data_IF_557690905474
#
_entry.id   IF_557690905474
#
_cell.length_a   1.000
_cell.length_b   1.000
_cell.length_c   1.000
_cell.angle_alpha   90.00
_cell.angle_beta   90.00
_cell.angle_gamma   90.00
#
_symmetry.space_group_name_H-M   'P 1'
#
loop_
_entity.id
_entity.type
_entity.pdbx_description
1 polymer ?
#
# COMPACT_ATOMS: atom_id res chain seq x y z
N UNK A 1 4.47 -9.11 -20.32
CA UNK A 1 5.35 -8.76 -21.33
C UNK A 1 4.83 -7.10 -21.86
N UNK A 2 3.27 -7.27 -22.61
CA UNK A 2 3.12 -6.18 -23.25
C UNK A 2 2.78 -5.35 -22.22
N UNK A 3 2.40 -5.42 -20.99
CA UNK A 3 1.43 -4.15 -20.40
C UNK A 3 2.72 -3.70 -19.80
N UNK A 4 3.65 -4.60 -19.41
CA UNK A 4 4.96 -3.88 -19.16
C UNK A 4 5.79 -2.69 -20.16
N UNK A 5 4.59 -2.33 -21.34
CA UNK A 5 5.43 -1.84 -22.19
C UNK A 5 4.56 -0.06 -21.69
N UNK A 6 3.81 -0.17 -21.46
CA UNK A 6 2.98 0.89 -21.10
C UNK A 6 3.69 1.75 -19.45
N UNK A 7 5.01 1.22 -18.93
CA UNK A 7 5.43 1.73 -17.87
C UNK A 7 6.26 3.30 -18.70
N UNK A 8 6.24 3.15 -19.93
CA UNK A 8 7.01 4.46 -21.02
C UNK A 8 6.39 5.51 -21.10
N UNK A 9 4.82 5.10 -21.00
CA UNK A 9 4.24 6.53 -20.95
C UNK A 9 4.05 6.99 -19.49
N UNK A 10 4.06 6.32 -18.97
CA UNK A 10 3.75 6.71 -17.47
C UNK A 10 5.01 7.96 -16.98
N UNK A 11 4.33 9.40 -16.47
CA UNK A 11 5.74 10.55 -16.30
C UNK A 11 4.35 10.93 -15.29
N UNK A 12 4.37 10.97 -14.16
CA UNK A 12 3.65 11.65 -13.49
C UNK A 12 4.93 13.30 -12.99
N UNK A 13 4.17 14.09 -13.79
CA UNK A 13 5.64 15.45 -13.81
C UNK A 13 5.24 15.92 -12.79
N UNK A 14 3.89 16.21 -12.39
CA UNK A 14 2.85 17.00 -11.12
C UNK A 14 3.08 16.38 -9.94
N UNK A 15 3.68 15.15 -9.78
CA UNK A 15 4.10 14.51 -8.63
C UNK A 15 5.08 15.44 -7.22
N UNK A 16 3.58 16.27 -6.22
CA UNK A 16 4.73 17.13 -5.47
C UNK A 16 4.72 15.96 -4.07
N UNK A 17 5.37 15.43 -2.92
CA UNK A 17 5.60 15.08 -1.58
C UNK A 17 4.78 15.69 -0.74
N UNK A 18 5.48 17.01 -0.89
CA UNK A 18 4.74 17.89 0.07
C UNK A 18 3.28 18.57 -0.14
N UNK A 19 2.34 17.99 -1.11
CA UNK A 19 1.35 18.25 -1.64
C UNK A 19 0.70 17.11 -0.68
N UNK A 20 1.09 15.87 -1.40
CA UNK A 20 0.46 14.64 -0.50
C UNK A 20 0.45 14.88 0.61
N UNK A 21 1.73 14.98 1.42
CA UNK A 21 1.88 14.54 2.77
C UNK A 21 0.94 15.82 3.66
N UNK A 22 1.37 17.21 3.10
CA UNK A 22 0.26 18.47 3.77
C UNK A 22 -1.74 18.20 3.72
N UNK A 23 -1.76 17.20 2.15
CA UNK A 23 -3.24 17.07 2.40
C UNK A 23 -3.43 16.21 3.07
N UNK A 24 -2.73 14.93 3.64
CA UNK A 24 -3.15 14.07 4.84
C UNK A 24 -2.74 14.70 6.51
N UNK A 25 -1.38 15.11 6.29
CA UNK A 25 -1.99 16.28 7.77
C UNK A 25 -2.93 16.80 7.85
N UNK A 26 -3.53 17.79 6.78
CA UNK A 26 -4.42 18.74 7.44
C UNK A 26 -6.21 18.16 7.56
N UNK A 27 -5.49 16.84 6.90
CA UNK A 27 -6.63 15.84 7.16
C UNK A 27 -6.92 15.28 8.27
N UNK A 28 -5.87 15.58 9.32
CA UNK A 28 -5.67 15.06 10.71
C UNK A 28 -5.12 13.39 10.71
N UNK A 29 -5.02 12.71 9.55
CA UNK A 29 -3.87 11.45 9.14
C UNK A 29 -2.98 11.95 10.42
N UNK A 30 -2.31 10.36 10.47
CA UNK A 30 -1.07 9.86 11.92
C UNK A 30 -0.03 9.12 10.66
N UNK A 31 -0.55 8.29 9.93
CA UNK A 31 0.26 7.63 8.97
C UNK A 31 -0.17 8.09 7.46
N UNK A 32 1.07 7.59 6.67
CA UNK A 32 0.25 7.23 5.23
C UNK A 32 1.11 5.94 4.82
N UNK A 33 0.42 5.31 3.85
CA UNK A 33 1.33 3.91 3.43
C UNK A 33 0.95 4.29 1.66
N UNK A 34 2.34 3.81 1.35
CA UNK A 34 2.71 4.05 -0.16
C UNK A 34 2.79 3.17 -0.87
N UNK A 35 2.28 2.50 -1.82
CA UNK A 35 2.34 1.54 -2.32
C UNK A 35 3.89 1.60 -3.35
N UNK A 36 4.36 0.54 -3.15
CA UNK A 36 5.67 0.35 -3.37
C UNK A 36 6.03 -0.87 -4.41
N UNK A 37 5.31 -1.85 -4.76
CA UNK A 37 5.54 -2.73 -5.48
C UNK A 37 3.74 -3.45 -5.40
N UNK A 38 2.58 -2.98 -6.51
CA UNK A 38 1.57 -4.09 -6.35
C UNK A 38 1.40 -5.27 -7.40
N UNK A 39 0.59 -6.02 -7.76
CA UNK A 39 0.35 -7.20 -8.31
C UNK A 39 0.93 -7.37 -10.02
N UNK A 40 1.18 -5.84 -10.49
CA UNK A 40 1.55 -5.80 -11.52
C UNK A 40 3.32 -6.06 -11.55
N UNK A 41 3.98 -6.13 -10.17
CA UNK A 41 5.25 -6.34 -10.23
C UNK A 41 6.43 -5.11 -10.36
N UNK A 42 5.15 -3.78 -11.12
CA UNK A 42 6.18 -2.22 -11.26
C UNK A 42 6.63 -2.01 -9.65
N UNK A 43 7.86 -1.62 -9.32
CA UNK A 43 8.08 -0.94 -8.49
C UNK A 43 8.28 0.73 -8.25
N UNK A 44 7.57 1.05 -7.60
CA UNK A 44 7.12 2.47 -7.02
C UNK A 44 7.91 3.81 -6.71
N UNK A 45 9.42 2.64 -7.29
CA UNK A 45 10.85 3.42 -6.02
C UNK A 45 11.92 2.88 -6.92
N UNK A 46 13.29 3.62 -6.62
CA UNK A 46 14.43 3.15 -6.87
C UNK A 46 14.47 1.79 -6.95
N UNK A 47 14.61 0.36 -7.04
CA UNK A 47 14.83 -0.98 -6.97
C UNK A 47 16.04 -1.40 -7.62
N UNK A 48 17.23 -1.80 -6.87
CA UNK A 48 18.04 -2.56 -7.48
C UNK A 48 17.84 -4.06 -8.06
N UNK A 49 16.59 -4.86 -7.61
CA UNK A 49 16.65 -6.03 -7.40
C UNK A 49 15.87 -6.41 -8.36
N UNK A 50 15.11 -5.22 -9.26
CA UNK A 50 13.82 -5.27 -10.68
C UNK A 50 14.52 -4.28 -11.89
N UNK A 51 14.80 -4.20 -12.88
CA UNK A 51 14.67 -3.20 -13.51
C UNK A 51 13.28 -2.69 -14.41
N UNK A 52 12.04 -3.25 -13.71
CA UNK A 52 11.23 -3.02 -13.82
C UNK A 52 10.36 -1.97 -12.81
N UNK A 53 11.16 -0.63 -12.84
CA UNK A 53 10.71 0.23 -11.78
C UNK A 53 10.83 1.76 -12.35
N UNK A 54 10.05 2.77 -11.29
CA UNK A 54 9.96 3.69 -11.87
C UNK A 54 10.60 4.66 -12.32
N UNK A 55 11.92 4.46 -11.93
CA UNK A 55 13.45 5.16 -12.14
C UNK A 55 13.62 4.99 -13.78
N UNK A 56 13.91 3.57 -13.82
CA UNK A 56 14.25 2.88 -15.14
C UNK A 56 13.46 3.09 -16.31
N UNK A 57 12.38 3.00 -15.95
CA UNK A 57 11.05 2.15 -17.08
C UNK A 57 10.17 3.68 -17.27
N UNK A 58 10.53 4.74 -16.44
CA UNK A 58 9.71 5.84 -17.38
C UNK A 58 10.20 6.65 -17.65
N UNK A 59 9.17 7.79 -18.14
CA UNK A 59 10.15 9.40 -18.72
C UNK A 59 10.46 10.01 -17.26
N UNK A 60 9.36 9.55 -16.29
CA UNK A 60 9.46 10.44 -14.81
C UNK A 60 11.07 10.48 -14.23
N UNK A 61 11.61 9.19 -14.51
CA UNK A 61 13.20 8.90 -13.81
C UNK A 61 13.43 9.42 -12.35
N UNK A 62 12.84 9.29 -11.77
CA UNK A 62 13.32 9.83 -10.57
C UNK A 62 12.13 8.79 -9.31
N UNK A 63 12.83 8.98 -8.54
CA UNK A 63 12.42 8.10 -7.00
C UNK A 63 11.23 9.11 -6.11
N UNK A 64 9.76 8.96 -6.71
CA UNK A 64 9.30 9.06 -5.80
C UNK A 64 8.83 8.92 -3.95
N UNK A 65 9.51 8.20 -4.03
CA UNK A 65 9.07 7.49 -2.15
C UNK A 65 10.62 7.99 -1.64
N UNK A 66 11.60 8.50 -2.39
CA UNK A 66 12.16 8.85 -1.14
C UNK A 66 12.14 10.22 -1.22
N UNK A 67 11.60 11.06 -2.01
CA UNK A 67 11.06 12.52 -1.46
C UNK A 67 9.43 12.28 -0.31
N UNK A 68 8.68 11.67 -0.61
CA UNK A 68 8.15 11.20 0.17
C UNK A 68 8.18 11.23 1.65
N UNK A 69 9.49 10.40 2.06
CA UNK A 69 10.06 10.08 2.92
C UNK A 69 10.43 10.69 3.70
N UNK A 70 11.52 12.05 3.09
CA UNK A 70 12.18 12.87 3.83
C UNK A 70 10.89 14.03 4.16
N UNK A 71 9.88 14.09 3.11
CA UNK A 71 8.98 14.99 3.50
C UNK A 71 7.57 14.49 5.03
N UNK A 72 7.77 13.52 4.97
CA UNK A 72 6.83 12.50 5.86
C UNK A 72 7.95 12.49 7.53
N UNK A 73 9.00 12.73 6.88
CA UNK A 73 9.71 12.75 8.29
C UNK A 73 9.09 14.27 9.19
N UNK A 74 10.02 15.01 7.89
CA UNK A 74 9.70 16.49 8.38
C UNK A 74 8.80 17.04 8.60
N UNK A 75 7.49 16.48 8.61
CA UNK A 75 5.77 16.85 8.58
C UNK A 75 5.30 16.03 10.41
N UNK A 76 6.33 14.98 10.64
CA UNK A 76 5.82 14.09 11.66
C UNK A 76 4.94 13.26 11.00
N UNK A 77 4.35 12.89 9.61
CA UNK A 77 3.51 11.29 9.59
C UNK A 77 4.45 10.35 9.40
N UNK A 78 3.95 9.49 9.76
CA UNK A 78 4.62 7.88 10.01
C UNK A 78 4.25 7.42 8.23
N UNK A 79 5.73 7.05 7.75
CA UNK A 79 5.43 5.96 6.62
C UNK A 79 5.47 4.76 7.10
N UNK A 80 4.12 3.98 5.72
CA UNK A 80 4.30 2.93 6.04
C UNK A 80 4.41 2.19 4.52
N UNK A 81 4.42 1.48 4.02
CA UNK A 81 4.99 1.05 2.88
C UNK A 81 3.62 -0.40 2.52
N UNK A 82 3.15 -0.29 1.58
CA UNK A 82 2.05 -1.36 0.75
C UNK A 82 3.63 -2.24 -0.20
N UNK A 83 3.40 -3.38 -0.17
CA UNK A 83 3.79 -4.46 -0.94
C UNK A 83 3.17 -5.92 -1.33
N UNK A 84 2.64 -5.66 -2.38
CA UNK A 84 2.17 -7.36 -2.62
C UNK A 84 2.77 -8.33 -2.90
N UNK A 85 2.71 -9.32 -2.26
CA UNK A 85 4.11 -10.36 -1.44
C UNK A 85 3.41 -11.49 -2.22
N UNK A 86 2.28 -12.24 -2.78
CA UNK A 86 2.53 -13.17 -3.20
C UNK A 86 1.97 -13.08 -4.69
N UNK A 87 1.54 -12.11 -5.06
CA UNK A 87 1.11 -11.59 -6.47
C UNK A 87 2.60 -10.80 -7.09
N UNK A 88 2.64 -10.76 -8.54
CA UNK A 88 3.92 -10.24 -9.32
C UNK A 88 3.53 -10.96 -10.73
N UNK A 89 3.18 -9.68 -11.47
CA UNK A 89 2.53 -10.29 -12.90
C UNK A 89 3.75 -10.65 -14.17
N UNK A 90 4.59 -9.59 -13.32
CA UNK A 90 5.83 -9.68 -14.04
C UNK A 90 7.06 -10.47 -14.06
N UNK A 91 6.54 -11.31 -12.77
CA UNK A 91 8.32 -12.37 -12.06
C UNK A 91 7.67 -13.84 -13.02
N UNK A 92 8.23 -14.64 -13.21
CA UNK A 92 7.62 -16.00 -13.56
C UNK A 92 7.65 -16.88 -12.96
N UNK A 93 8.42 -16.85 -11.37
CA UNK A 93 8.15 -17.77 -10.58
C UNK A 93 6.77 -17.75 -9.50
N UNK A 94 5.87 -16.83 -10.26
CA UNK A 94 4.56 -16.57 -8.72
C UNK A 94 3.56 -16.74 -9.61
N UNK A 95 3.12 -18.39 -8.80
CA UNK A 95 1.81 -18.52 -9.56
C UNK A 95 0.64 -17.88 -9.29
N UNK A 96 0.33 -18.03 -10.59
CA UNK A 96 -1.06 -16.73 -10.52
C UNK A 96 -2.57 -16.94 -10.33
N UNK A 97 -2.55 -18.83 -11.19
CA UNK A 97 -4.13 -19.36 -10.96
C UNK A 97 -4.37 -19.38 -9.66
N UNK A 98 -4.07 -18.11 -8.51
CA UNK A 98 -4.75 -19.22 -7.41
C UNK A 98 -5.92 -17.60 -7.18
N UNK A 99 -6.68 -17.79 -6.57
CA UNK A 99 -7.91 -19.12 -5.90
C UNK A 99 -8.49 -19.42 -7.26
N UNK A 100 -8.44 -18.54 -8.09
CA UNK A 100 -9.34 -19.05 -9.52
C UNK A 100 -8.55 -19.51 -11.05
N UNK A 101 -8.52 -21.13 -10.86
CA UNK A 101 -7.66 -20.57 -12.85
C UNK A 101 -8.27 -19.96 -13.91
N UNK A 102 -8.65 -19.16 -13.62
CA UNK A 102 -8.86 -18.17 -14.95
C UNK A 102 -8.43 -16.78 -14.81
N UNK A 103 -8.13 -16.02 -15.46
CA UNK A 103 -8.73 -14.70 -15.68
C UNK A 103 -7.54 -13.74 -14.44
N UNK A 104 -6.85 -13.45 -14.13
CA UNK A 104 -6.03 -12.79 -13.42
C UNK A 104 -4.40 -12.83 -13.10
N UNK A 105 -4.18 -13.54 -14.34
CA UNK A 105 -2.65 -14.15 -13.92
C UNK A 105 -1.33 -13.63 -15.25
N UNK A 106 -0.35 -14.08 -14.96
CA UNK A 106 0.58 -13.67 -15.92
C UNK A 106 1.09 -14.87 -16.80
N UNK A 107 -0.17 -15.83 -17.11
CA UNK A 107 -0.36 -17.02 -18.14
C UNK A 107 0.23 -16.41 -19.22
N UNK A 108 -0.48 -15.87 -19.90
CA UNK A 108 -0.11 -15.09 -21.03
C UNK A 108 1.26 -15.08 -21.30
N UNK A 109 2.05 -14.57 -20.58
CA UNK A 109 3.87 -14.85 -20.03
C UNK A 109 4.52 -15.92 -19.77
N UNK A 110 3.59 -16.07 -18.95
CA UNK A 110 4.35 -17.70 -18.07
C UNK A 110 3.41 -18.87 -17.94
N UNK A 111 2.94 -19.44 -18.89
CA UNK A 111 1.93 -20.21 -19.02
C UNK A 111 1.75 -21.83 -18.41
N UNK A 112 3.10 -22.35 -18.26
CA UNK A 112 3.79 -23.20 -17.19
C UNK A 112 3.37 -23.19 -15.76
N UNK A 113 2.21 -23.07 -15.56
CA UNK A 113 2.29 -22.80 -13.84
C UNK A 113 2.77 -24.34 -13.09
N UNK A 114 3.12 -25.32 -13.01
CA UNK A 114 3.92 -26.23 -12.41
C UNK A 114 4.94 -25.75 -12.10
N UNK A 115 5.72 -25.47 -13.09
CA UNK A 115 7.14 -24.71 -13.12
C UNK A 115 7.53 -23.83 -12.38
N UNK A 116 6.52 -22.94 -11.80
CA UNK A 116 6.60 -21.78 -10.57
C UNK A 116 7.21 -22.16 -9.71
N UNK A 117 8.06 -21.49 -8.69
CA UNK A 117 8.81 -21.58 -7.58
C UNK A 117 8.26 -20.22 -6.96
N UNK A 118 7.45 -20.23 -6.10
CA UNK A 118 7.26 -19.19 -5.21
C UNK A 118 8.69 -19.24 -4.68
N UNK A 119 9.27 -19.86 -3.56
CA UNK A 119 10.18 -19.64 -2.73
C UNK A 119 11.21 -18.80 -3.65
N UNK A 120 11.82 -19.33 -4.77
CA UNK A 120 13.01 -18.82 -5.79
C UNK A 120 12.68 -17.37 -5.67
N UNK A 121 11.40 -16.73 -6.13
CA UNK A 121 10.64 -15.68 -6.28
C UNK A 121 10.74 -14.45 -4.51
N UNK A 122 11.02 -15.40 -3.51
CA UNK A 122 10.78 -14.76 -2.35
C UNK A 122 12.51 -14.39 -1.81
N UNK A 123 12.93 -15.60 -2.40
CA UNK A 123 14.75 -15.35 -2.26
C UNK A 123 14.98 -14.42 -3.02
N UNK A 124 15.10 -14.55 -4.09
CA UNK A 124 15.62 -13.33 -5.33
C UNK A 124 14.81 -11.75 -5.48
N UNK A 125 13.62 -11.95 -4.73
CA UNK A 125 12.91 -10.44 -5.15
C UNK A 125 12.38 -10.13 -4.42
N UNK A 126 11.72 -10.72 -3.12
CA UNK A 126 11.03 -10.09 -1.84
C UNK A 126 11.87 -9.42 -0.94
N UNK A 127 12.78 -10.81 -0.32
CA UNK A 127 13.95 -10.54 0.24
C UNK A 127 14.57 -9.14 0.31
N UNK A 128 15.55 -9.20 -0.71
CA UNK A 128 16.05 -8.14 -1.23
C UNK A 128 15.42 -6.40 -1.55
N UNK A 129 14.22 -6.71 -1.67
CA UNK A 129 13.35 -5.30 -2.04
C UNK A 129 12.77 -4.76 -0.45
N UNK A 130 12.48 -5.66 0.18
CA UNK A 130 12.28 -5.33 1.47
C UNK A 130 13.73 -4.71 2.44
N UNK A 131 14.78 -5.59 2.07
CA UNK A 131 15.71 -4.83 2.56
C UNK A 131 16.14 -3.01 2.20
N UNK A 132 16.16 -3.20 0.71
CA UNK A 132 16.07 -2.07 0.03
C UNK A 132 15.16 -0.76 0.83
N UNK A 133 14.06 -1.50 0.94
CA UNK A 133 12.78 -0.09 1.20
C UNK A 133 12.95 -0.03 3.02
N UNK A 134 13.20 -1.05 3.80
CA UNK A 134 13.62 -0.91 5.02
C UNK A 134 15.18 -0.08 5.38
N UNK A 135 16.36 -0.45 4.69
CA UNK A 135 16.92 0.57 4.54
C UNK A 135 17.56 2.10 3.97
N UNK A 136 16.84 1.92 2.75
CA UNK A 136 17.06 3.46 1.94
C UNK A 136 16.23 4.50 2.58
N UNK A 137 15.38 4.51 2.99
CA UNK A 137 14.02 5.11 3.16
C UNK A 137 13.73 5.78 4.90
N UNK A 138 14.80 5.85 5.81
CA UNK A 138 14.76 5.62 6.99
C UNK A 138 13.75 4.75 7.56
N UNK A 139 12.53 5.57 8.84
CA UNK A 139 12.25 4.81 9.86
C UNK A 139 11.20 4.23 8.79
N UNK A 140 10.54 3.32 8.56
CA UNK A 140 8.99 2.78 8.35
C UNK A 140 8.38 2.05 9.54
N UNK A 141 6.90 3.22 9.57
CA UNK A 141 5.98 2.01 10.30
C UNK A 141 5.28 1.03 10.54
N UNK A 142 4.96 0.82 9.38
CA UNK A 142 4.57 -0.88 8.77
C UNK A 142 4.92 -1.15 7.41
N UNK A 143 5.21 -2.26 7.51
CA UNK A 143 4.92 -3.19 6.47
C UNK A 143 3.22 -3.49 5.85
N UNK A 144 2.88 -3.22 5.31
CA UNK A 144 1.64 -3.47 5.15
C UNK A 144 1.55 -4.36 3.38
N UNK A 145 1.98 -5.93 3.90
CA UNK A 145 2.11 -6.91 2.76
C UNK A 145 0.21 -6.91 2.25
N UNK A 146 0.20 -7.37 1.21
CA UNK A 146 -0.70 -8.39 0.09
C UNK A 146 -1.24 -9.54 -0.14
N UNK A 147 -2.14 -10.57 0.03
CA UNK A 147 -2.29 -11.85 -1.00
C UNK A 147 -1.20 -12.75 -0.74
N UNK A 148 -1.11 -13.16 0.69
CA UNK A 148 0.04 -13.86 1.30
C UNK A 148 -0.38 -15.25 1.60
N UNK A 149 -1.61 -15.99 -0.09
CA UNK A 149 -2.46 -17.12 0.18
C UNK A 149 -1.90 -18.45 -0.17
N UNK A 150 -0.32 -18.48 -0.71
CA UNK A 150 0.65 -19.47 -1.04
C UNK A 150 2.25 -19.33 0.10
N UNK A 151 1.78 -18.27 0.55
CA UNK A 151 3.14 -18.19 1.48
C UNK A 151 3.27 -19.19 2.43
N UNK A 152 4.12 -19.45 2.94
CA UNK A 152 3.94 -20.75 3.69
C UNK A 152 4.57 -20.22 5.12
N UNK A 153 4.25 -20.89 6.55
CA UNK A 153 4.59 -20.72 7.57
C UNK A 153 6.13 -20.29 7.77
N UNK A 154 7.11 -20.97 7.04
CA UNK A 154 8.36 -20.64 7.59
C UNK A 154 8.58 -19.55 7.04
N UNK A 155 7.90 -19.42 5.44
CA UNK A 155 8.19 -17.64 4.64
C UNK A 155 7.97 -16.56 5.43
N UNK A 156 6.63 -16.62 6.11
CA UNK A 156 6.14 -15.40 6.43
C UNK A 156 6.85 -15.48 7.98
N UNK A 157 7.32 -16.51 8.94
CA UNK A 157 8.47 -16.15 10.23
C UNK A 157 9.90 -15.77 9.79
N UNK A 158 10.26 -15.59 8.30
CA UNK A 158 12.05 -15.43 7.85
C UNK A 158 11.54 -14.27 7.38
N UNK A 159 10.20 -13.69 6.75
CA UNK A 159 10.14 -12.28 6.51
C UNK A 159 9.57 -11.43 7.45
N UNK A 160 8.90 -11.69 8.64
CA UNK A 160 9.13 -11.07 10.07
C UNK A 160 10.43 -10.75 11.01
N UNK A 161 11.13 -12.46 10.69
CA UNK A 161 12.31 -11.74 11.08
C UNK A 161 13.29 -11.08 10.51
N UNK A 162 13.13 -10.88 9.24
CA UNK A 162 14.06 -10.07 8.48
C UNK A 162 13.50 -8.73 9.03
N UNK A 163 12.55 -8.11 8.25
CA UNK A 163 11.70 -6.81 8.80
C UNK A 163 12.35 -6.22 10.21
N UNK A 164 12.09 -7.34 11.08
CA UNK A 164 12.03 -6.98 12.65
C UNK A 164 13.60 -6.50 12.98
N UNK A 165 14.42 -7.50 12.28
CA UNK A 165 16.23 -7.20 12.38
C UNK A 165 16.83 -6.15 11.81
N UNK A 166 15.44 -5.32 10.76
CA UNK A 166 16.44 -4.24 10.33
C UNK A 166 15.29 -2.96 10.82
N UNK A 167 14.34 -3.39 11.18
CA UNK A 167 13.66 -2.27 12.09
C UNK A 167 12.74 -2.96 13.30
N UNK A 168 13.00 -3.29 14.58
CA UNK A 168 12.47 -3.49 15.04
C UNK A 168 11.21 -3.14 15.74
N UNK A 169 10.80 -1.90 15.44
CA UNK A 169 9.90 -1.01 15.68
C UNK A 169 8.53 -1.31 14.28
N UNK A 170 8.99 -1.70 12.83
CA UNK A 170 8.32 -1.31 12.14
C UNK A 170 6.98 -2.63 12.44
N UNK A 171 5.56 -2.24 12.19
CA UNK A 171 4.67 -3.42 12.35
C UNK A 171 4.38 -3.81 11.16
N UNK A 172 3.79 -4.94 10.76
CA UNK A 172 3.03 -5.69 10.10
C UNK A 172 1.53 -6.23 10.06
N UNK A 173 1.32 -5.63 8.94
CA UNK A 173 -0.34 -6.23 9.05
C UNK A 173 -0.74 -7.99 8.66
N UNK A 174 -1.71 -8.63 9.43
CA UNK A 174 -2.19 -9.63 8.93
C UNK A 174 -1.53 -10.73 7.80
N UNK A 175 -1.48 -9.39 6.50
CA UNK A 175 -1.45 -10.04 5.70
C UNK A 175 0.07 -10.69 4.99
N UNK A 176 1.17 -10.29 6.00
CA UNK A 176 2.12 -11.91 6.19
C UNK A 176 2.02 -13.23 6.07
N UNK A 177 0.52 -13.55 6.14
CA UNK A 177 -0.30 -14.77 6.53
C UNK A 177 -0.07 -15.21 7.78
N UNK A 178 -0.43 -16.96 7.69
CA UNK A 178 0.13 -17.64 8.61
C UNK A 178 -0.23 -17.37 10.30
N UNK A 179 -1.17 -16.17 10.69
CA UNK A 179 -1.11 -15.39 11.89
C UNK A 179 0.21 -14.69 12.27
N UNK A 180 0.83 -14.41 11.47
CA UNK A 180 1.78 -13.52 12.09
C UNK A 180 2.33 -12.36 11.79
N UNK A 181 1.03 -11.38 11.46
CA UNK A 181 1.02 -10.25 11.33
C UNK A 181 0.63 -9.50 13.07
N UNK A 182 0.77 -8.08 13.16
CA UNK A 182 1.08 -7.39 14.84
C UNK A 182 -0.49 -7.20 14.73
N UNK A 183 -1.41 -6.60 13.50
CA UNK A 183 -2.75 -6.27 13.20
C UNK A 183 -3.60 -6.89 12.19
N UNK A 184 -4.79 -7.18 12.26
CA UNK A 184 -5.59 -7.71 11.64
C UNK A 184 -5.99 -6.39 10.62
N UNK A 185 -6.85 -7.12 9.26
CA UNK A 185 -6.84 -6.33 8.01
C UNK A 185 -8.50 -6.52 7.88
N UNK A 186 -9.28 -5.88 7.54
CA UNK A 186 -11.05 -5.74 7.36
C UNK A 186 -11.03 -5.09 5.97
N UNK A 187 -11.35 -5.53 5.07
CA UNK A 187 -11.21 -4.53 3.34
C UNK A 187 -12.48 -4.36 3.47
N UNK A 188 -13.09 -3.36 3.17
CA UNK A 188 -14.11 -2.79 2.20
C UNK A 188 -15.60 -3.05 3.56
N UNK A 189 -14.82 -3.28 4.62
CA UNK A 189 -16.60 -3.51 5.46
C UNK A 189 -16.32 -3.15 6.93
N UNK A 190 -16.71 -2.43 7.87
CA UNK A 190 -16.60 -2.78 8.98
C UNK A 190 -17.22 -3.85 9.71
N UNK A 191 -16.38 -3.49 11.09
CA UNK A 191 -16.43 -4.43 12.19
C UNK A 191 -17.86 -4.58 12.75
N UNK A 192 -18.46 -5.87 13.15
CA UNK A 192 -19.87 -5.83 13.48
C UNK A 192 -19.62 -5.58 15.70
N UNK A 193 -18.42 -5.63 15.71
CA UNK A 193 -18.40 -5.69 17.13
C UNK A 193 -17.19 -5.02 17.91
N UNK A 194 -16.80 -4.64 19.29
CA UNK A 194 -15.42 -4.53 19.60
C UNK A 194 -14.38 -5.28 19.68
N UNK A 195 -12.92 -5.29 19.03
CA UNK A 195 -12.31 -6.11 19.06
C UNK A 195 -11.21 -5.28 19.90
N UNK A 196 -10.59 -6.84 20.83
CA UNK A 196 -9.87 -6.61 22.25
C UNK A 196 -8.32 -6.62 21.31
N UNK A 197 -8.20 -6.87 19.86
CA UNK A 197 -7.11 -7.12 19.32
C UNK A 197 -6.41 -5.85 18.30
N UNK A 198 -5.21 -5.38 18.03
CA UNK A 198 -5.55 -4.40 16.83
C UNK A 198 -6.05 -5.01 15.67
N UNK A 199 -6.80 -3.49 14.95
CA UNK A 199 -6.97 -3.61 13.65
C UNK A 199 -7.16 -2.30 13.02
N UNK A 200 -7.58 -3.12 11.59
CA UNK A 200 -7.75 -1.68 10.33
C UNK A 200 -8.74 -1.85 9.40
N UNK A 201 -9.10 -1.17 9.22
CA UNK A 201 -10.36 -0.86 8.17
C UNK A 201 -9.41 -0.04 7.02
N UNK A 202 -9.35 -1.10 5.55
CA UNK A 202 -9.17 -0.25 4.57
C UNK A 202 -10.31 -0.29 3.55
N UNK A 203 -10.57 1.04 3.29
CA UNK A 203 -11.60 1.53 2.38
C UNK A 203 -11.21 2.58 1.17
N UNK A 204 -11.49 2.05 0.19
CA UNK A 204 -11.38 3.04 -0.91
C UNK A 204 -12.41 4.54 -1.25
N UNK A 205 -11.94 5.52 -1.46
CA UNK A 205 -13.08 6.82 -1.73
C UNK A 205 -14.29 6.82 -2.63
N UNK A 206 -13.94 6.25 -3.73
CA UNK A 206 -14.23 5.81 -4.93
C UNK A 206 -14.53 4.15 -4.97
N UNK A 207 -15.37 3.72 -6.03
CA UNK A 207 -15.39 2.29 -6.72
C UNK A 207 -14.25 1.70 -6.79
N UNK A 208 -12.79 2.22 -7.18
CA UNK A 208 -11.55 1.36 -7.43
C UNK A 208 -10.29 2.09 -6.51
N UNK A 209 -9.18 1.15 -6.03
CA UNK A 209 -8.24 1.27 -5.51
C UNK A 209 -7.30 2.39 -6.03
N UNK A 210 -7.09 2.16 -7.13
CA UNK A 210 -6.54 2.98 -8.51
C UNK A 210 -7.03 3.93 -8.78
N UNK A 211 -6.45 5.20 -9.71
CA UNK A 211 -7.19 6.22 -10.11
C UNK A 211 -7.82 5.49 -11.33
N UNK A 212 -9.42 5.68 -12.17
CA UNK A 212 -10.18 5.84 -12.92
C UNK A 212 -10.50 6.75 -13.00
N UNK A 213 -10.78 7.25 -14.69
CA UNK A 213 -10.46 8.72 -15.06
C UNK A 213 -12.50 8.63 -15.08
N UNK A 214 -12.95 7.09 -15.20
CA UNK A 214 -13.97 6.91 -15.12
C UNK A 214 -15.10 6.44 -14.22
N UNK A 215 -14.35 6.27 -13.24
CA UNK A 215 -14.37 6.38 -11.69
C UNK A 215 -15.33 7.82 -10.81
N UNK A 216 -16.75 8.10 -11.41
CA UNK A 216 -17.37 9.66 -11.27
C UNK A 216 -18.72 9.28 -10.04
N UNK A 217 -18.10 8.04 -8.90
CA UNK A 217 -18.99 7.66 -7.74
C UNK A 217 -18.24 7.75 -6.86
N UNK A 218 -18.22 8.74 -5.93
CA UNK A 218 -17.26 8.65 -4.53
C UNK A 218 -18.43 8.77 -3.56
N UNK A 219 -17.93 7.72 -1.99
CA UNK A 219 -18.28 8.12 -0.47
C UNK A 219 -19.32 9.22 -0.54
N UNK A 220 -19.89 9.28 -0.24
CA UNK A 220 -20.12 11.00 0.32
C UNK A 220 -19.73 10.85 1.66
N UNK A 221 -19.16 12.45 2.54
CA UNK A 221 -18.27 12.65 3.05
C UNK A 221 -18.85 12.41 4.44
N UNK A 222 -20.28 12.44 4.67
CA UNK A 222 -20.54 12.00 6.20
C UNK A 222 -20.97 10.37 5.92
N UNK A 223 -20.89 9.50 5.25
CA UNK A 223 -20.73 8.11 5.12
C UNK A 223 -19.05 7.66 5.42
N UNK A 224 -18.17 8.29 5.16
CA UNK A 224 -16.88 8.63 5.38
C UNK A 224 -16.44 8.40 6.94
N UNK A 225 -16.96 9.78 7.22
CA UNK A 225 -16.96 10.47 8.90
C UNK A 225 -17.66 9.07 9.73
N UNK A 226 -18.69 8.74 9.35
CA UNK A 226 -19.52 7.90 10.43
C UNK A 226 -19.00 6.41 9.75
N UNK A 227 -18.46 6.03 8.94
CA UNK A 227 -17.44 5.01 9.37
C UNK A 227 -16.06 4.93 10.03
N UNK A 228 -15.62 6.34 9.81
CA UNK A 228 -14.35 6.52 10.93
C UNK A 228 -14.61 7.05 12.06
N UNK A 229 -15.75 7.47 12.58
CA UNK A 229 -16.21 7.33 14.02
C UNK A 229 -16.50 5.43 14.48
N UNK A 230 -16.98 5.28 13.77
CA UNK A 230 -17.30 3.64 14.34
C UNK A 230 -16.39 2.75 14.56
N UNK A 231 -15.06 2.72 13.35
CA UNK A 231 -13.87 2.21 13.22
C UNK A 231 -13.40 2.35 14.71
N UNK A 232 -13.24 3.99 14.87
CA UNK A 232 -12.27 4.01 15.95
C UNK A 232 -12.88 3.68 17.46
N UNK A 233 -14.57 3.56 17.48
CA UNK A 233 -14.86 3.35 19.08
C UNK A 233 -15.04 2.18 19.04
N UNK A 234 -14.83 1.01 17.93
CA UNK A 234 -14.67 -0.24 18.22
C UNK A 234 -12.95 -0.35 18.50
N UNK A 235 -12.36 0.36 18.62
CA UNK A 235 -10.51 0.35 18.96
C UNK A 235 -9.87 0.28 17.28
N UNK A 236 -10.36 0.21 16.35
CA UNK A 236 -9.50 -0.20 14.90
C UNK A 236 -9.02 1.79 14.51
N UNK A 237 -8.56 0.95 13.57
CA UNK A 237 -7.80 2.49 12.43
C UNK A 237 -8.36 2.33 11.42
N UNK A 238 -8.70 3.22 10.78
CA UNK A 238 -9.25 3.96 9.22
C UNK A 238 -7.50 3.92 8.16
N UNK A 239 -7.65 3.27 7.28
CA UNK A 239 -6.64 3.03 6.10
C UNK A 239 -7.67 3.68 5.14
N UNK A 240 -7.68 5.00 4.59
CA UNK A 240 -8.54 5.42 3.28
C UNK A 240 -7.76 5.52 2.25
N UNK A 241 -8.07 4.64 1.36
CA UNK A 241 -7.43 4.94 -0.63
C UNK A 241 -7.65 6.21 -0.77
N UNK A 242 -6.52 6.40 -1.52
CA UNK A 242 -6.21 8.08 -2.39
C UNK A 242 -5.43 7.15 -3.52
N UNK A 243 -6.12 7.37 -4.94
CA UNK A 243 -5.55 6.97 -6.53
C UNK A 243 -4.91 8.60 -7.06
N UNK A 244 -4.34 8.90 -6.80
CA UNK A 244 -3.53 9.81 -7.62
C UNK A 244 -3.77 9.75 -9.15
N UNK A 245 -4.06 10.77 -9.90
CA UNK A 245 -4.26 10.71 -11.27
C UNK A 245 -2.80 10.37 -11.93
N UNK A 246 -2.66 10.30 -13.44
CA UNK A 246 -1.65 9.68 -14.21
C UNK A 246 -0.52 10.61 -13.83
N UNK A 247 -0.90 12.14 -13.81
CA UNK A 247 0.15 13.30 -13.79
C UNK A 247 0.32 13.37 -11.92
N UNK A 248 -0.15 12.20 -11.49
CA UNK A 248 0.54 12.12 -9.97
C UNK A 248 -0.02 13.58 -8.55
N UNK A 249 -1.14 13.83 -9.20
CA UNK A 249 -1.85 15.03 -8.74
C UNK A 249 -2.96 13.91 -8.06
N UNK A 250 -3.76 14.57 -6.92
CA UNK A 250 -5.14 13.98 -6.13
C UNK A 250 -6.17 14.35 -7.02
N UNK A 251 -7.03 13.52 -7.37
CA UNK A 251 -8.31 14.16 -7.85
C UNK A 251 -9.23 15.31 -6.82
N UNK A 252 -9.86 16.01 -7.67
CA UNK A 252 -9.83 17.02 -7.03
C UNK A 252 -11.20 17.00 -5.69
N UNK A 253 -12.17 15.63 -6.27
CA UNK A 253 -13.30 15.24 -5.41
C UNK A 253 -12.40 14.42 -4.24
N UNK A 254 -11.08 13.99 -4.22
CA UNK A 254 -9.89 13.83 -3.04
C UNK A 254 -10.15 14.78 -2.10
N UNK A 255 -9.53 16.09 -2.48
CA UNK A 255 -9.14 16.91 -1.64
C UNK A 255 -10.45 17.80 -1.01
N UNK A 256 -11.34 17.69 -1.72
CA UNK A 256 -12.76 18.01 -1.22
C UNK A 256 -13.54 16.68 0.01
N UNK A 257 -13.04 15.55 -0.15
CA UNK A 257 -13.60 15.04 1.11
C UNK A 257 -12.59 15.17 2.10
N UNK A 258 -10.78 14.77 1.89
CA UNK A 258 -10.34 15.73 2.93
C UNK A 258 -9.96 16.67 3.78
N UNK A 259 -10.77 17.88 3.02
CA UNK A 259 -11.03 18.93 4.03
C UNK A 259 -12.02 18.71 4.84
N UNK A 260 -13.28 18.45 4.33
CA UNK A 260 -14.65 17.59 5.03
C UNK A 260 -14.17 17.01 6.03
N UNK A 261 -13.16 15.78 6.19
CA UNK A 261 -12.92 14.74 7.09
C UNK A 261 -12.29 15.64 8.42
N UNK A 262 -11.41 16.82 8.12
CA UNK A 262 -10.49 17.74 9.30
C UNK A 262 -11.59 18.68 9.66
N UNK A 263 -12.90 18.77 9.42
CA UNK A 263 -13.64 19.80 10.16
C UNK A 263 -14.61 18.86 10.79
N UNK A 264 -14.83 18.13 10.48
CA UNK A 264 -15.25 16.96 11.86
C UNK A 264 -14.28 16.33 12.68
N UNK A 265 -13.11 16.70 12.67
CA UNK A 265 -12.40 16.31 13.88
C UNK A 265 -11.91 17.39 14.89
N UNK A 266 -12.15 18.49 15.42
CA UNK A 266 -11.75 19.66 16.42
C UNK A 266 -12.54 19.25 17.19
N UNK A 267 -13.43 18.63 17.45
CA UNK A 267 -13.98 18.52 18.92
C UNK A 267 -13.60 17.89 19.81
N UNK A 268 -12.22 16.94 19.59
CA UNK A 268 -11.88 15.95 20.95
C UNK A 268 -10.68 16.32 21.66
N UNK A 269 -10.52 18.04 21.30
CA UNK A 269 -9.39 18.73 22.27
C UNK A 269 -9.82 19.32 23.40
N UNK A 270 -10.99 19.19 23.79
CA UNK A 270 -11.39 20.17 24.73
C UNK A 270 -12.14 19.19 25.70
N UNK A 271 -12.15 17.86 26.01
CA UNK A 271 -13.10 17.20 26.35
C UNK A 271 -11.91 15.81 27.61
N UNK A 272 -10.91 16.33 27.88
CA UNK A 272 -9.57 16.10 28.85
C UNK A 272 -8.82 17.16 29.10
N UNK A 273 -9.68 17.98 30.34
CA UNK A 273 -8.95 18.71 31.51
C UNK A 273 -9.26 17.36 32.51
#
# INVERSE_FOLDING_TARGET
>A
KEYATIAKDFNPVKFDAKKWVRAAKHAGMKYLVYTTKHHDGFAMYNSACSDYNIVKCTAFAKDPLKELAEVCKKEGIKLGLYYSLGRDWEDPDVPTNWPVKAGRSNTWDYPDEDSKQLPAYIERKVKPQLKELLTNYGEIAVIWFDTPELVTRQQSKELRELIHSLQPGCLINSRIGNGLGDYSIIEQKLSNSINNKPWEACLTMGKNWGYNRYDTVYKKPDILIRNFVDIVSKGGNLLLNVGPDQAGCFPEQTDIILSLIHISEPTRHSLIS
#
